data_IF_989820247348
#
_entry.id   IF_989820247348
#
_cell.length_a   1.000
_cell.length_b   1.000
_cell.length_c   1.000
_cell.angle_alpha   90.00
_cell.angle_beta   90.00
_cell.angle_gamma   90.00
#
_symmetry.space_group_name_H-M   'P 1'
#
loop_
_entity.id
_entity.type
_entity.pdbx_description
1 polymer ?
#
# COMPACT_ATOMS: atom_id res chain seq x y z
N UNK A 1 -8.80 -20.96 -5.58
CA UNK A 1 -9.08 -19.33 -5.00
C UNK A 1 -9.51 -18.49 -6.09
N UNK A 2 -8.80 -18.20 -6.74
CA UNK A 2 -9.73 -18.01 -8.00
C UNK A 2 -10.65 -18.04 -8.38
N UNK A 3 -11.47 -17.42 -8.44
CA UNK A 3 -12.71 -17.63 -9.47
C UNK A 3 -13.71 -18.76 -8.40
N UNK A 4 -13.73 -18.57 -7.17
CA UNK A 4 -14.22 -19.25 -6.14
C UNK A 4 -13.82 -18.44 -4.31
N UNK A 5 -12.99 -17.75 -4.28
CA UNK A 5 -13.17 -16.78 -2.96
C UNK A 5 -12.98 -15.51 -3.76
N UNK A 6 -12.59 -15.11 -4.68
CA UNK A 6 -12.01 -13.93 -4.97
C UNK A 6 -13.39 -13.81 -6.41
N UNK A 7 -14.14 -12.64 -5.51
CA UNK A 7 -14.63 -11.75 -6.64
C UNK A 7 -14.06 -11.88 -8.64
N UNK A 8 -12.98 -11.34 -8.65
CA UNK A 8 -12.19 -11.23 -9.70
C UNK A 8 -12.11 -12.92 -10.12
N UNK A 9 -12.29 -13.58 -11.36
CA UNK A 9 -10.71 -14.57 -11.79
C UNK A 9 -9.49 -14.38 -12.54
N UNK A 10 -9.36 -12.53 -12.87
CA UNK A 10 -8.24 -12.01 -12.86
C UNK A 10 -6.91 -12.18 -12.27
N UNK A 11 -6.14 -12.56 -12.30
CA UNK A 11 -4.95 -12.33 -11.43
C UNK A 11 -4.28 -11.63 -12.26
N UNK A 12 -4.04 -10.81 -12.84
CA UNK A 12 -3.14 -9.91 -13.85
C UNK A 12 -3.23 -8.29 -12.42
N UNK A 13 -4.45 -8.04 -11.57
CA UNK A 13 -3.91 -7.09 -10.53
C UNK A 13 -2.90 -7.56 -9.66
N UNK A 14 -2.90 -8.81 -9.31
CA UNK A 14 -1.95 -9.03 -8.22
C UNK A 14 -0.29 -9.20 -8.94
N UNK A 15 0.15 -9.53 -10.28
CA UNK A 15 1.09 -9.84 -10.82
C UNK A 15 1.59 -8.16 -11.41
N UNK A 16 0.85 -7.42 -11.07
CA UNK A 16 1.08 -6.23 -11.84
C UNK A 16 1.74 -5.62 -10.25
N UNK A 17 0.91 -5.52 -9.04
CA UNK A 17 1.66 -5.17 -7.95
C UNK A 17 2.56 -6.09 -7.67
N UNK A 18 3.34 -7.23 -7.42
CA UNK A 18 4.08 -7.64 -7.73
C UNK A 18 5.43 -6.77 -8.70
N UNK A 19 5.15 -7.16 -9.50
CA UNK A 19 6.23 -6.06 -10.47
C UNK A 19 6.66 -4.43 -10.39
N UNK A 20 5.53 -4.15 -9.38
CA UNK A 20 5.43 -2.48 -9.15
C UNK A 20 6.28 -2.39 -7.82
N UNK A 21 6.11 -3.55 -6.96
CA UNK A 21 7.05 -3.17 -5.60
C UNK A 21 7.96 -3.59 -5.58
N UNK A 22 8.05 -5.21 -6.00
CA UNK A 22 9.26 -5.73 -6.15
C UNK A 22 10.14 -5.83 -7.36
N UNK A 23 9.81 -5.08 -7.94
CA UNK A 23 10.63 -5.33 -9.60
C UNK A 23 10.56 -3.72 -9.82
N UNK A 24 9.91 -2.89 -9.61
CA UNK A 24 9.79 -1.47 -10.28
C UNK A 24 9.01 -0.88 -11.71
N UNK A 25 9.13 -0.14 -11.82
CA UNK A 25 8.35 0.62 -13.11
C UNK A 25 8.43 -0.36 -14.05
N UNK A 26 10.00 -0.38 -14.81
CA UNK A 26 10.13 -1.12 -15.75
C UNK A 26 9.73 -2.44 -16.01
N UNK A 27 9.22 -3.58 -15.02
CA UNK A 27 8.91 -4.32 -14.95
C UNK A 27 7.34 -4.20 -15.18
N UNK A 28 6.81 -3.34 -14.70
CA UNK A 28 5.64 -2.86 -14.87
C UNK A 28 4.88 -2.64 -15.88
N UNK A 29 5.75 -1.56 -16.96
CA UNK A 29 5.91 -1.45 -18.79
C UNK A 29 5.86 -2.65 -18.83
N UNK A 30 6.69 -3.73 -19.16
CA UNK A 30 7.03 -4.72 -20.24
C UNK A 30 5.63 -5.63 -19.75
N UNK A 31 5.10 -5.77 -18.65
CA UNK A 31 4.10 -6.80 -18.14
C UNK A 31 2.72 -6.27 -18.82
N UNK A 32 2.56 -4.92 -18.61
CA UNK A 32 1.60 -4.28 -19.78
C UNK A 32 1.53 -4.23 -21.04
N UNK A 33 2.25 -4.12 -21.32
CA UNK A 33 2.69 -4.17 -22.86
C UNK A 33 2.81 -5.41 -23.29
N UNK A 34 2.84 -6.71 -22.32
CA UNK A 34 2.81 -7.96 -23.03
C UNK A 34 1.48 -8.48 -22.53
N UNK A 35 0.12 -7.73 -22.08
CA UNK A 35 -1.06 -8.36 -21.50
C UNK A 35 -1.60 -8.54 -22.52
N UNK A 36 -2.13 -7.95 -23.96
CA UNK A 36 -2.48 -8.08 -24.83
C UNK A 36 -2.68 -9.38 -25.32
N UNK A 37 -1.11 -9.83 -25.65
CA UNK A 37 -0.24 -10.88 -25.70
C UNK A 37 -0.89 -12.34 -24.49
N UNK A 38 -0.78 -11.72 -23.17
CA UNK A 38 -0.89 -12.79 -22.63
C UNK A 38 -2.32 -13.21 -22.66
N UNK A 39 -3.62 -11.90 -23.29
CA UNK A 39 -4.44 -12.34 -23.22
C UNK A 39 -5.29 -13.45 -24.43
N UNK A 40 -4.06 -13.13 -25.08
CA UNK A 40 -4.57 -14.02 -27.08
C UNK A 40 -3.92 -15.50 -26.56
N UNK A 41 -2.80 -15.99 -25.24
CA UNK A 41 -2.24 -17.28 -24.94
C UNK A 41 -3.47 -18.45 -24.39
N UNK A 42 -3.34 -19.32 -24.40
CA UNK A 42 -3.83 -20.34 -23.07
C UNK A 42 -3.31 -19.64 -21.80
N UNK A 43 -4.52 -19.56 -20.71
CA UNK A 43 -4.71 -19.34 -19.44
C UNK A 43 -2.94 -19.61 -19.03
N UNK A 44 -2.40 -20.92 -18.88
CA UNK A 44 -1.15 -21.94 -18.37
C UNK A 44 -0.13 -20.67 -18.97
N UNK A 45 -0.08 -20.62 -20.10
CA UNK A 45 1.22 -19.87 -20.79
C UNK A 45 1.00 -18.68 -20.76
N UNK A 46 0.14 -18.04 -20.46
CA UNK A 46 -0.50 -16.70 -19.56
C UNK A 46 0.38 -16.59 -18.25
N UNK A 47 -0.03 -17.53 -17.28
CA UNK A 47 0.40 -16.95 -16.35
C UNK A 47 2.19 -17.74 -16.15
N UNK A 48 3.06 -18.51 -17.19
CA UNK A 48 4.01 -18.48 -17.00
C UNK A 48 4.96 -17.55 -17.76
N UNK A 49 4.13 -16.05 -18.26
CA UNK A 49 4.27 -15.43 -18.99
C UNK A 49 4.90 -14.35 -17.59
N UNK A 50 3.54 -13.60 -17.11
CA UNK A 50 3.09 -13.23 -15.78
C UNK A 50 3.76 -13.27 -14.64
N UNK A 51 4.22 -14.35 -14.15
CA UNK A 51 5.18 -15.23 -13.60
C UNK A 51 6.69 -15.12 -13.83
N UNK A 52 6.93 -15.48 -15.29
CA UNK A 52 8.63 -15.09 -15.75
C UNK A 52 8.85 -13.17 -15.44
N UNK A 53 8.27 -12.69 -16.04
CA UNK A 53 8.46 -11.36 -15.78
C UNK A 53 8.28 -10.51 -14.73
N UNK A 54 7.61 -10.93 -13.46
CA UNK A 54 7.24 -10.58 -12.62
C UNK A 54 8.55 -10.92 -11.35
N UNK A 55 9.48 -12.48 -11.77
CA UNK A 55 10.16 -13.16 -10.43
C UNK A 55 11.47 -12.87 -11.30
N UNK A 56 11.67 -13.23 -12.41
CA UNK A 56 13.00 -12.96 -13.24
C UNK A 56 13.98 -12.37 -12.29
N UNK A 57 14.68 -13.13 -11.87
CA UNK A 57 15.85 -12.08 -10.96
C UNK A 57 15.90 -11.41 -9.87
N UNK A 58 14.54 -11.30 -9.22
CA UNK A 58 14.14 -10.62 -8.17
C UNK A 58 15.09 -11.56 -6.97
N UNK A 59 15.36 -10.52 -6.22
CA UNK A 59 15.97 -11.27 -4.15
C UNK A 59 14.99 -11.68 -4.03
N UNK A 60 14.61 -13.16 -3.14
CA UNK A 60 14.11 -13.37 -2.57
C UNK A 60 13.76 -12.92 -1.41
N UNK A 61 14.42 -12.58 -0.38
CA UNK A 61 14.42 -11.14 0.36
C UNK A 61 13.30 -9.94 0.43
N UNK A 62 13.86 -9.69 -1.32
CA UNK A 62 13.22 -8.04 -1.55
C UNK A 62 11.57 -8.41 -1.51
N UNK A 63 11.09 -9.57 -1.74
CA UNK A 63 9.80 -9.86 -2.20
C UNK A 63 9.32 -10.01 -1.08
N UNK A 64 9.70 -9.98 0.09
CA UNK A 64 8.62 -9.49 1.72
C UNK A 64 7.83 -8.43 1.43
N UNK A 65 8.69 -7.24 0.61
CA UNK A 65 7.61 -6.05 0.71
C UNK A 65 6.04 -6.30 -0.55
N UNK A 66 5.93 -7.22 -1.28
CA UNK A 66 5.50 -7.93 -1.91
C UNK A 66 4.13 -8.46 -1.48
N UNK A 67 4.88 -9.15 0.09
CA UNK A 67 4.34 -9.64 1.12
C UNK A 67 3.24 -9.15 2.13
N UNK A 68 3.72 -7.88 2.31
CA UNK A 68 2.98 -6.74 3.20
C UNK A 68 1.69 -6.09 2.06
N UNK A 69 2.00 -5.99 0.65
CA UNK A 69 1.07 -5.42 -0.18
C UNK A 69 0.16 -6.29 -0.42
N UNK A 70 0.15 -7.39 -0.93
CA UNK A 70 -0.69 -7.81 -1.16
C UNK A 70 -1.89 -8.78 -0.71
N UNK A 71 -1.70 -8.79 0.43
CA UNK A 71 -2.99 -8.99 1.41
C UNK A 71 -4.04 -7.76 0.99
N UNK A 72 -4.01 -6.90 0.96
CA UNK A 72 -5.14 -6.04 1.40
C UNK A 72 -5.65 -5.81 -0.05
N UNK A 73 -5.19 -5.94 -1.41
CA UNK A 73 -5.59 -5.94 -2.28
C UNK A 73 -6.30 -7.43 -3.13
N UNK A 74 -5.69 -8.52 -1.98
CA UNK A 74 -6.60 -9.50 -2.11
C UNK A 74 -7.80 -9.67 -1.41
N UNK A 75 -7.56 -8.88 0.12
CA UNK A 75 -8.84 -8.87 0.87
C UNK A 75 -9.90 -7.49 0.36
N UNK A 76 -9.47 -6.51 -0.36
CA UNK A 76 -10.52 -5.96 -0.77
C UNK A 76 -11.32 -6.89 -2.06
N UNK A 77 -10.45 -7.89 -2.58
CA UNK A 77 -11.61 -8.35 -3.66
C UNK A 77 -12.03 -9.73 -3.02
N UNK A 78 -11.92 -10.43 -1.94
CA UNK A 78 -12.65 -11.31 -1.27
C UNK A 78 -14.14 -11.00 -1.36
N UNK A 79 -14.93 -11.96 -1.72
CA UNK A 79 -16.47 -11.62 -1.54
C UNK A 79 -16.89 -11.73 -0.67
N UNK A 80 -17.87 -11.36 0.37
CA UNK A 80 -17.92 -11.59 1.82
C UNK A 80 -18.51 -12.70 1.63
N UNK A 81 -19.76 -13.80 1.22
CA UNK A 81 -20.13 -14.55 0.55
C UNK A 81 -19.03 -15.79 0.58
N UNK A 82 -18.37 -15.92 0.13
CA UNK A 82 -17.28 -16.66 0.05
C UNK A 82 -16.35 -17.03 1.02
N UNK A 83 -16.50 -15.68 1.84
CA UNK A 83 -15.68 -15.62 3.34
C UNK A 83 -16.26 -16.56 4.30
N UNK A 84 -17.51 -15.80 4.90
CA UNK A 84 -19.04 -16.53 5.40
C UNK A 84 -18.86 -17.57 5.12
N UNK A 85 -18.96 -18.53 3.99
CA UNK A 85 -18.83 -19.87 3.79
C UNK A 85 -17.49 -20.76 4.26
N UNK A 86 -15.87 -19.88 4.01
CA UNK A 86 -15.07 -20.52 4.54
C UNK A 86 -14.77 -20.36 6.05
N UNK A 87 -15.12 -19.79 6.76
CA UNK A 87 -15.50 -18.94 8.24
C UNK A 87 -16.64 -20.54 8.92
N UNK A 88 -17.50 -20.51 8.61
CA UNK A 88 -18.61 -21.37 8.44
C UNK A 88 -18.11 -22.70 8.94
N UNK A 89 -16.72 -23.55 7.92
CA UNK A 89 -16.55 -24.81 7.89
C UNK A 89 -15.53 -24.70 9.15
N UNK A 90 -15.37 -25.41 9.71
CA UNK A 90 -15.45 -25.94 11.13
C UNK A 90 -14.15 -26.91 10.79
N UNK A 91 -13.58 -27.12 10.20
CA UNK A 91 -12.72 -28.63 9.46
C UNK A 91 -11.54 -27.83 8.92
N UNK A 92 -10.62 -28.94 8.91
CA UNK A 92 -9.39 -28.46 8.07
C UNK A 92 -9.19 -27.94 7.03
N UNK A 93 -8.83 -26.43 6.58
CA UNK A 93 -9.15 -25.51 5.34
C UNK A 93 -8.36 -26.27 4.27
N UNK A 94 -8.25 -26.28 3.41
CA UNK A 94 -7.34 -26.37 2.05
C UNK A 94 -7.54 -25.64 1.13
N UNK A 95 -6.60 -24.62 1.02
CA UNK A 95 -6.87 -23.83 -0.49
C UNK A 95 -5.98 -23.96 -1.58
N UNK A 96 -6.78 -24.64 -3.13
CA UNK A 96 -6.05 -24.79 -3.89
C UNK A 96 -5.93 -23.27 -5.29
N UNK A 97 -4.32 -23.10 -5.49
CA UNK A 97 -4.32 -21.95 -6.41
C UNK A 97 -3.73 -22.45 -7.45
N UNK A 98 -3.62 -21.47 -8.68
CA UNK A 98 -3.00 -21.53 -9.74
C UNK A 98 -1.65 -20.69 -9.51
N UNK A 99 -1.92 -19.74 -9.20
CA UNK A 99 -0.72 -18.58 -8.58
C UNK A 99 0.13 -19.33 -7.67
N UNK A 100 1.67 -18.70 -7.56
CA UNK A 100 2.96 -18.24 -7.01
C UNK A 100 2.30 -18.44 -5.66
N UNK A 101 2.67 -20.01 -4.64
CA UNK A 101 2.46 -19.92 -3.38
C UNK A 101 2.73 -19.10 -2.80
N UNK A 102 3.88 -18.36 -3.11
CA UNK A 102 4.71 -17.07 -2.28
C UNK A 102 3.88 -16.03 -2.48
N UNK A 103 3.29 -15.62 -3.45
CA UNK A 103 2.03 -14.60 -3.28
C UNK A 103 1.05 -14.56 -2.60
N UNK A 104 0.71 -16.00 -2.31
CA UNK A 104 -0.70 -15.54 -1.28
C UNK A 104 -0.93 -16.57 -0.50
N UNK A 105 0.15 -17.41 0.41
CA UNK A 105 0.34 -18.41 0.93
C UNK A 105 -0.03 -17.03 2.80
N UNK A 106 0.53 -16.58 2.75
CA UNK A 106 0.94 -15.14 4.11
C UNK A 106 -0.81 -14.55 4.02
N UNK A 107 -1.55 -14.53 3.36
CA UNK A 107 -2.68 -13.87 2.91
C UNK A 107 -4.14 -14.86 3.15
N UNK A 108 -3.79 -16.17 3.05
CA UNK A 108 -4.58 -17.49 3.09
C UNK A 108 -4.71 -17.72 4.41
N UNK A 109 -3.05 -17.77 4.83
CA UNK A 109 -3.08 -18.20 6.62
C UNK A 109 -2.93 -17.24 7.49
N UNK A 110 -2.90 -15.87 7.56
CA UNK A 110 -2.77 -15.07 8.21
C UNK A 110 -4.53 -14.15 8.49
N UNK A 111 -4.96 -14.47 7.32
CA UNK A 111 -6.59 -13.35 7.58
C UNK A 111 -7.69 -14.31 6.76
N UNK A 112 -7.56 -15.31 6.10
CA UNK A 112 -8.41 -16.20 5.81
C UNK A 112 -8.35 -17.84 6.95
N UNK A 113 -7.13 -18.05 8.04
CA UNK A 113 -7.11 -19.01 8.80
C UNK A 113 -7.18 -20.67 8.33
N UNK A 114 -6.77 -20.15 6.67
CA UNK A 114 -6.30 -21.80 6.09
C UNK A 114 -5.74 -22.37 6.45
N UNK A 115 -5.55 -23.80 7.02
CA UNK A 115 -4.52 -24.74 7.38
C UNK A 115 -3.13 -25.04 6.49
N UNK A 116 -3.61 -25.57 5.03
CA UNK A 116 -2.73 -25.82 4.09
C UNK A 116 -2.93 -25.14 2.56
N UNK A 117 -2.15 -24.72 2.09
CA UNK A 117 -1.66 -23.67 1.15
C UNK A 117 -1.70 -24.84 -0.24
N UNK A 118 -2.01 -25.40 -1.29
CA UNK A 118 -1.73 -26.05 -2.41
C UNK A 118 -1.37 -25.10 -3.42
N UNK A 119 -0.14 -24.22 -4.01
CA UNK A 119 -0.19 -23.77 -4.78
C UNK A 119 1.30 -23.93 -5.79
N UNK A 120 1.60 -23.48 -6.92
CA UNK A 120 2.66 -23.74 -7.36
C UNK A 120 4.32 -23.14 -6.66
N UNK A 121 5.31 -24.06 -6.45
CA UNK A 121 6.50 -23.15 -6.54
C UNK A 121 7.42 -22.48 -7.53
N UNK A 122 7.75 -21.56 -6.90
CA UNK A 122 8.95 -20.70 -7.87
C UNK A 122 10.49 -21.64 -7.74
N UNK A 123 11.42 -21.71 -8.84
CA UNK A 123 12.41 -21.92 -8.60
C UNK A 123 13.36 -20.58 -8.06
N UNK A 124 14.03 -20.94 -7.56
CA UNK A 124 15.13 -20.73 -6.52
C UNK A 124 16.35 -20.86 -6.99
N UNK A 125 17.46 -19.64 -6.88
CA UNK A 125 18.77 -20.16 -7.47
C UNK A 125 19.73 -18.73 -6.84
N UNK A 126 20.80 -19.12 -5.57
CA UNK A 126 21.82 -18.11 -5.61
C UNK A 126 20.72 -17.20 -4.76
N UNK A 127 19.49 -17.79 -4.12
CA UNK A 127 18.67 -16.47 -3.66
C UNK A 127 18.15 -15.69 -4.30
N UNK A 128 18.11 -15.91 -5.87
CA UNK A 128 17.43 -15.25 -7.11
C UNK A 128 16.01 -15.93 -7.25
N UNK A 129 15.13 -15.66 -7.23
CA UNK A 129 13.70 -16.34 -8.40
C UNK A 129 14.44 -16.35 -10.22
N UNK A 130 13.96 -17.37 -10.06
CA UNK A 130 14.11 -18.13 -11.85
C UNK A 130 13.30 -17.44 -12.42
N UNK A 131 11.92 -17.18 -12.11
CA UNK A 131 10.88 -16.69 -12.65
C UNK A 131 10.37 -17.87 -13.11
N UNK A 132 10.86 -19.24 -13.04
CA UNK A 132 10.05 -20.60 -13.26
C UNK A 132 8.95 -21.13 -12.32
N UNK A 133 7.93 -21.71 -12.63
CA UNK A 133 6.91 -22.49 -11.44
C UNK A 133 7.72 -24.27 -11.89
N UNK A 134 7.97 -24.56 -10.59
CA UNK A 134 7.43 -26.40 -10.46
C UNK A 134 6.56 -26.88 -11.55
N UNK A 135 7.05 -27.70 -12.31
CA UNK A 135 5.80 -28.78 -12.80
C UNK A 135 5.36 -29.25 -11.79
N UNK A 136 4.20 -29.30 -11.88
CA UNK A 136 3.01 -30.14 -10.64
C UNK A 136 3.03 -31.48 -11.21
N UNK A 137 4.25 -32.04 -11.29
CA UNK A 137 4.50 -33.44 -11.52
C UNK A 137 3.85 -34.49 -9.93
N UNK A 138 2.79 -34.25 -9.07
CA UNK A 138 2.81 -35.13 -8.70
C UNK A 138 2.00 -34.63 -7.18
N UNK A 139 2.33 -33.41 -6.75
CA UNK A 139 1.13 -32.74 -5.85
C UNK A 139 0.13 -33.89 -5.51
N UNK A 140 0.02 -34.70 -5.30
CA UNK A 140 -1.67 -35.37 -4.54
C UNK A 140 -1.10 -35.15 -3.45
N UNK A 141 -2.55 -34.29 -2.98
CA UNK A 141 -2.43 -33.84 -1.52
C UNK A 141 -2.33 -35.60 -0.54
N UNK A 142 -0.95 -35.24 -0.02
CA UNK A 142 -0.24 -36.26 1.01
C UNK A 142 -1.41 -35.71 2.31
N UNK A 143 -2.45 -36.71 2.03
CA UNK A 143 -3.46 -36.99 2.83
C UNK A 143 -3.66 -38.05 2.90
N UNK A 144 -2.47 -38.90 3.33
CA UNK A 144 -2.33 -40.61 3.21
C UNK A 144 -2.65 -40.78 4.59
N UNK A 145 -3.98 -40.40 5.44
CA UNK A 145 -4.59 -40.36 6.19
C UNK A 145 -6.00 -40.46 6.30
N UNK A 146 -6.52 -41.70 6.45
CA UNK A 146 -8.17 -41.90 6.44
C UNK A 146 -8.98 -40.63 7.14
N UNK A 147 -9.67 -40.16 6.17
CA UNK A 147 -10.21 -39.04 6.35
C UNK A 147 -11.71 -39.28 6.19
N UNK A 148 -11.89 -39.65 7.63
CA UNK A 148 -13.45 -40.03 8.02
C UNK A 148 -14.43 -39.13 7.49
N UNK A 149 -14.39 -37.65 7.32
CA UNK A 149 -15.21 -36.70 6.61
C UNK A 149 -15.30 -36.13 5.57
N UNK A 150 -16.74 -35.91 5.33
CA UNK A 150 -17.41 -34.99 4.28
C UNK A 150 -15.80 -33.87 3.49
N UNK A 151 -15.27 -33.96 2.85
CA UNK A 151 -14.47 -33.41 1.73
C UNK A 151 -15.82 -32.70 0.68
N UNK A 152 -15.61 -31.27 1.04
CA UNK A 152 -16.57 -30.22 0.34
C UNK A 152 -15.54 -29.55 -0.42
N UNK A 153 -15.39 -29.83 -1.79
CA UNK A 153 -14.72 -28.37 -2.79
C UNK A 153 -15.23 -27.85 -3.27
N UNK A 154 -15.21 -26.11 -3.34
CA UNK A 154 -15.52 -25.11 -3.99
C UNK A 154 -14.32 -24.65 -5.26
N UNK A 155 -15.04 -25.06 -6.49
CA UNK A 155 -14.29 -24.68 -7.49
C UNK A 155 -14.94 -23.55 -8.23
N UNK A 156 -14.33 -23.12 -9.62
CA UNK A 156 -15.12 -22.71 -10.27
C UNK A 156 -14.86 -23.26 -11.61
N UNK A 157 -16.01 -22.86 -12.47
CA UNK A 157 -16.25 -23.56 -13.50
C UNK A 157 -15.36 -23.30 -14.91
N UNK A 158 -15.09 -22.26 -14.75
CA UNK A 158 -13.77 -22.33 -15.47
C UNK A 158 -12.24 -22.53 -15.70
N UNK A 159 -11.96 -23.56 -14.54
CA UNK A 159 -10.36 -24.12 -14.15
C UNK A 159 -10.63 -25.15 -14.35
N UNK A 160 -10.27 -25.42 -15.51
CA UNK A 160 -9.86 -27.07 -16.75
C UNK A 160 -8.58 -27.85 -15.75
N UNK A 161 -7.81 -27.37 -14.96
CA UNK A 161 -6.89 -27.76 -14.60
C UNK A 161 -6.99 -28.61 -12.96
N UNK A 162 -7.97 -28.60 -12.31
CA UNK A 162 -8.26 -29.27 -10.86
C UNK A 162 -9.44 -30.23 -10.69
N UNK A 163 -9.41 -30.92 -11.61
CA UNK A 163 -10.74 -32.33 -11.98
C UNK A 163 -10.22 -33.57 -11.15
N UNK A 164 -9.18 -33.42 -11.64
CA UNK A 164 -8.12 -34.38 -10.52
C UNK A 164 -7.98 -34.47 -8.78
N UNK A 165 -7.37 -32.71 -8.34
CA UNK A 165 -7.68 -32.59 -7.09
C UNK A 165 -9.30 -32.63 -6.41
N UNK A 166 -9.92 -32.45 -6.88
CA UNK A 166 -11.60 -32.38 -6.68
C UNK A 166 -11.90 -33.62 -6.50
N UNK A 167 -11.64 -34.93 -7.44
CA UNK A 167 -12.23 -35.99 -7.29
C UNK A 167 -12.18 -36.87 -6.24
N UNK A 168 -11.46 -36.59 -5.06
CA UNK A 168 -11.57 -36.73 -3.44
C UNK A 168 -12.95 -36.61 -2.98
N UNK A 169 -13.28 -35.33 -3.59
CA UNK A 169 -14.58 -34.67 -2.74
C UNK A 169 -15.79 -35.25 -2.93
N UNK A 170 -16.47 -35.21 -2.15
CA UNK A 170 -17.77 -35.81 -1.95
C UNK A 170 -19.00 -34.83 -2.37
N UNK A 171 -18.49 -33.36 -2.31
CA UNK A 171 -19.68 -32.14 -2.94
C UNK A 171 -18.62 -31.20 -3.11
N UNK A 172 -18.56 -30.67 -4.37
CA UNK A 172 -18.39 -29.60 -5.39
C UNK A 172 -19.11 -28.69 -5.70
N UNK A 173 -19.35 -27.47 -4.96
CA UNK A 173 -19.98 -25.86 -5.59
C UNK A 173 -19.02 -25.79 -6.19
N UNK A 174 -19.68 -25.20 -7.43
CA UNK A 174 -19.55 -24.76 -8.50
C UNK A 174 -20.02 -23.19 -8.96
N UNK A 175 -19.06 -22.41 -8.91
CA UNK A 175 -19.24 -21.24 -8.72
C UNK A 175 -18.94 -20.49 -9.98
N UNK A 176 -20.17 -19.92 -10.52
CA UNK A 176 -19.91 -18.90 -11.94
C UNK A 176 -20.13 -17.86 -11.68
N UNK A 177 -19.04 -17.04 -12.68
CA UNK A 177 -18.57 -15.71 -12.60
C UNK A 177 -19.72 -15.23 -12.71
N UNK A 178 -20.64 -15.43 -13.28
CA UNK A 178 -22.21 -14.52 -13.59
C UNK A 178 -23.02 -14.89 -12.40
N UNK A 179 -22.63 -15.51 -11.58
CA UNK A 179 -23.46 -15.77 -10.39
C UNK A 179 -22.76 -14.75 -9.20
N UNK A 180 -21.92 -14.59 -9.38
CA UNK A 180 -21.27 -13.47 -8.25
C UNK A 180 -21.55 -12.49 -8.28
N UNK A 181 -22.62 -12.20 -7.81
CA UNK A 181 -22.91 -10.48 -7.29
C UNK A 181 -22.77 -9.94 -6.11
N UNK A 182 -21.15 -10.38 -5.90
CA UNK A 182 -20.62 -10.83 -3.87
C UNK A 182 -20.41 -9.41 -3.68
N UNK A 183 -20.98 -9.09 -2.29
CA UNK A 183 -20.46 -7.76 -1.63
C UNK A 183 -19.45 -8.02 -1.41
N UNK A 184 -18.56 -7.03 -1.42
CA UNK A 184 -16.96 -6.73 -1.08
C UNK A 184 -16.68 -7.01 0.24
N UNK A 185 -15.76 -7.49 0.80
CA UNK A 185 -15.80 -7.95 2.52
C UNK A 185 -15.34 -6.49 3.34
N UNK A 186 -16.34 -6.14 4.13
CA UNK A 186 -16.04 -5.40 5.02
C UNK A 186 -14.68 -5.39 5.78
N UNK A 187 -14.39 -4.50 5.94
CA UNK A 187 -12.87 -4.25 7.03
C UNK A 187 -13.12 -4.81 8.45
N UNK A 188 -14.44 -4.50 8.86
CA UNK A 188 -14.70 -4.95 10.39
C UNK A 188 -14.24 -6.73 10.51
N UNK A 189 -15.02 -7.21 9.61
CA UNK A 189 -14.68 -9.23 9.47
C UNK A 189 -13.14 -9.29 9.54
N UNK A 190 -12.09 -8.43 8.99
CA UNK A 190 -11.11 -8.56 8.80
C UNK A 190 -9.87 -9.64 10.14
N UNK A 191 -9.98 -10.88 9.90
CA UNK A 191 -9.31 -11.50 11.32
C UNK A 191 -8.28 -11.15 12.39
N UNK A 192 -7.66 -10.69 10.64
CA UNK A 192 -6.42 -9.77 11.79
C UNK A 192 -6.38 -8.14 10.78
N UNK A 193 -6.02 -6.93 12.14
CA UNK A 193 -5.85 -5.30 11.62
C UNK A 193 -5.36 -5.33 10.29
N UNK A 194 -5.87 -5.05 9.13
CA UNK A 194 -4.52 -4.73 7.87
C UNK A 194 -3.77 -2.94 8.98
N UNK A 195 -2.55 -3.44 9.12
CA UNK A 195 -1.53 -2.81 9.34
C UNK A 195 -1.08 -2.35 8.03
N UNK A 196 -1.52 -1.63 7.08
CA UNK A 196 -1.28 -1.18 5.22
C UNK A 196 0.02 0.11 6.02
N UNK A 197 0.96 -0.44 5.24
CA UNK A 197 2.34 0.38 4.92
C UNK A 197 1.92 1.26 3.26
N UNK A 198 1.61 2.86 3.06
CA UNK A 198 1.02 3.05 2.23
C UNK A 198 1.63 2.52 1.18
N UNK A 199 1.30 1.97 0.42
CA UNK A 199 1.41 1.09 -1.06
C UNK A 199 1.60 2.51 -1.59
N UNK A 200 2.75 1.75 -2.78
CA UNK A 200 2.69 3.31 -4.04
C UNK A 200 1.29 3.58 -4.82
N UNK A 201 0.77 2.41 -4.17
CA UNK A 201 -0.68 2.19 -5.39
C UNK A 201 -1.37 2.60 -4.30
N UNK A 202 -2.75 3.50 -4.56
CA UNK A 202 -3.85 4.02 -4.01
C UNK A 202 -4.87 2.60 -4.15
N UNK A 203 -5.26 2.66 -5.63
CA UNK A 203 -5.74 1.79 -6.17
C UNK A 203 -5.60 0.14 -6.93
N UNK A 204 -6.69 -0.84 -7.18
CA UNK A 204 -6.08 -1.82 -7.53
C UNK A 204 -5.81 -2.04 -9.09
N UNK A 205 -4.85 -2.50 -9.13
CA UNK A 205 -4.39 -1.75 -10.90
C UNK A 205 -4.87 -2.89 -11.95
N UNK A 206 -6.53 -2.59 -12.11
CA UNK A 206 -7.35 -2.93 -13.23
C UNK A 206 -6.59 -3.06 -14.36
N UNK A 207 -6.63 -3.33 -15.79
CA UNK A 207 -5.77 -3.27 -17.13
C UNK A 207 -6.38 -1.63 -17.31
N UNK A 208 -7.48 -1.08 -17.39
CA UNK A 208 -8.20 -0.01 -17.40
C UNK A 208 -7.29 0.55 -16.57
N UNK A 209 -7.20 0.68 -14.86
CA UNK A 209 -6.91 1.57 -14.30
C UNK A 209 -5.18 1.67 -14.51
N UNK A 210 -4.47 0.55 -15.15
CA UNK A 210 -3.43 0.62 -15.47
C UNK A 210 -2.92 1.26 -16.60
N UNK A 211 -3.38 1.05 -17.61
CA UNK A 211 -3.33 2.14 -18.28
C UNK A 211 -3.40 3.62 -18.34
N UNK A 212 -4.43 4.05 -17.61
CA UNK A 212 -4.38 5.27 -17.13
C UNK A 212 -3.73 5.94 -16.01
N UNK A 213 -2.94 5.28 -15.05
CA UNK A 213 -1.86 5.37 -14.33
C UNK A 213 -0.45 5.33 -15.25
N UNK A 214 -0.03 4.44 -16.47
CA UNK A 214 0.62 4.35 -17.13
C UNK A 214 0.75 5.67 -18.20
N UNK A 215 -0.47 6.07 -18.78
CA UNK A 215 -0.47 7.36 -19.55
C UNK A 215 -0.67 8.49 -18.98
N UNK A 216 -0.89 8.40 -17.52
CA UNK A 216 -0.91 10.11 -16.64
C UNK A 216 0.60 10.30 -16.10
N UNK A 217 1.50 8.95 -16.19
CA UNK A 217 2.69 9.18 -15.22
C UNK A 217 3.47 10.26 -15.37
N UNK A 218 4.18 9.96 -17.25
CA UNK A 218 5.16 11.05 -17.79
C UNK A 218 4.35 12.26 -17.03
N UNK A 219 3.19 13.04 -18.07
CA UNK A 219 2.76 13.80 -17.47
C UNK A 219 2.36 14.59 -15.93
N UNK A 220 2.06 13.51 -15.14
CA UNK A 220 2.08 14.47 -13.88
C UNK A 220 3.77 14.72 -13.21
N UNK A 221 4.69 13.73 -13.75
CA UNK A 221 6.15 13.95 -13.17
C UNK A 221 6.68 15.24 -14.30
N UNK A 222 6.01 15.38 -15.23
CA UNK A 222 6.51 16.87 -15.95
C UNK A 222 5.20 18.19 -15.43
N UNK A 223 4.35 17.89 -14.87
CA UNK A 223 3.50 18.58 -14.08
C UNK A 223 4.02 19.16 -12.63
N UNK A 224 4.71 18.20 -11.95
CA UNK A 224 5.15 18.16 -10.96
C UNK A 224 6.89 18.75 -10.45
N UNK A 225 7.88 18.53 -12.03
CA UNK A 225 8.79 19.53 -12.33
C UNK A 225 8.56 20.95 -12.27
N UNK A 226 7.17 21.19 -13.07
CA UNK A 226 6.91 22.48 -13.75
C UNK A 226 6.66 23.28 -11.90
N UNK A 227 5.84 22.24 -11.65
CA UNK A 227 5.26 23.01 -10.23
C UNK A 227 6.30 23.61 -9.18
N UNK A 228 7.52 22.25 -8.83
CA UNK A 228 8.57 22.66 -8.27
C UNK A 228 9.26 23.59 -8.88
N UNK A 229 9.63 24.10 -10.17
CA UNK A 229 10.14 24.87 -10.79
C UNK A 229 9.56 26.59 -10.62
N UNK A 230 8.17 26.27 -10.63
CA UNK A 230 7.53 27.69 -10.51
C UNK A 230 7.34 28.34 -8.66
N UNK A 231 7.69 26.99 -8.02
CA UNK A 231 7.58 27.10 -6.49
C UNK A 231 8.82 28.10 -5.77
N UNK A 232 9.93 27.66 -6.75
CA UNK A 232 11.30 27.97 -6.40
C UNK A 232 11.81 28.73 -6.90
N UNK A 233 11.11 29.29 -8.24
CA UNK A 233 11.91 30.85 -8.82
C UNK A 233 10.64 31.83 -8.65
N UNK A 234 9.54 31.78 -8.01
CA UNK A 234 8.82 32.61 -8.07
C UNK A 234 8.74 33.48 -6.64
N UNK A 235 8.12 34.46 -6.23
CA UNK A 235 7.78 35.31 -5.24
C UNK A 235 6.74 34.32 -4.32
N UNK A 236 6.33 34.17 -3.26
CA UNK A 236 5.24 33.03 -2.94
C UNK A 236 3.90 32.95 -3.14
N UNK A 237 3.26 34.54 -3.40
CA UNK A 237 2.77 35.02 -4.02
C UNK A 237 1.77 34.33 -5.13
N UNK A 238 3.09 35.01 -6.10
CA UNK A 238 2.64 34.21 -7.45
C UNK A 238 3.08 32.67 -7.84
N UNK A 239 3.68 31.92 -6.67
CA UNK A 239 3.68 30.49 -6.63
C UNK A 239 2.65 29.79 -6.59
N UNK A 240 1.43 30.14 -5.36
CA UNK A 240 0.52 29.98 -4.70
C UNK A 240 -0.83 30.09 -5.81
N UNK A 241 -0.86 31.45 -6.52
CA UNK A 241 -1.52 31.41 -7.77
C UNK A 241 -1.62 30.68 -8.52
N UNK A 242 -0.02 30.23 -9.15
CA UNK A 242 0.51 28.99 -10.13
C UNK A 242 -0.28 27.48 -9.61
N UNK A 243 0.08 27.11 -8.53
CA UNK A 243 -0.09 26.01 -7.76
C UNK A 243 -2.12 25.76 -7.84
N UNK A 244 -2.65 27.16 -7.37
CA UNK A 244 -3.76 26.50 -7.53
C UNK A 244 -4.79 26.62 -8.93
N UNK A 245 -3.69 27.08 -9.70
CA UNK A 245 -3.89 27.22 -11.34
C UNK A 245 -3.82 25.98 -12.02
N UNK A 246 -2.65 25.36 -11.47
CA UNK A 246 -2.35 24.04 -11.81
C UNK A 246 -3.51 22.91 -11.53
N UNK A 247 -4.38 23.53 -10.46
CA UNK A 247 -5.31 22.52 -9.92
C UNK A 247 -4.74 21.87 -8.61
N UNK A 248 -3.86 21.94 -7.53
CA UNK A 248 -3.60 22.28 -5.95
C UNK A 248 -4.39 23.15 -5.33
N UNK A 249 -5.42 22.04 -4.57
CA UNK A 249 -6.34 22.83 -3.43
C UNK A 249 -6.00 22.62 -1.93
N UNK A 250 -5.56 23.91 -1.64
CA UNK A 250 -5.61 24.05 0.08
C UNK A 250 -7.41 24.03 0.60
N UNK A 251 -7.39 23.70 1.51
CA UNK A 251 -8.66 23.84 2.51
C UNK A 251 -8.40 23.96 4.12
N UNK A 252 -7.96 25.29 4.58
CA UNK A 252 -7.87 24.91 5.65
C UNK A 252 -8.96 24.62 6.40
N UNK A 253 -9.23 23.86 7.33
CA UNK A 253 -10.51 23.48 7.96
C UNK A 253 -10.14 24.17 9.22
N UNK A 254 -10.56 25.02 10.25
CA UNK A 254 -10.42 25.33 11.31
C UNK A 254 -11.41 24.51 12.40
N UNK A 255 -11.81 23.85 13.37
CA UNK A 255 -12.53 23.95 14.16
C UNK A 255 -13.71 25.12 14.27
N UNK A 256 -15.10 24.93 13.76
CA UNK A 256 -15.89 25.94 13.92
C UNK A 256 -16.18 26.47 15.18
N UNK A 257 -15.15 27.24 16.53
CA UNK A 257 -15.42 27.43 17.34
C UNK A 257 -14.36 29.16 17.21
N UNK A 258 -15.40 29.70 16.80
CA UNK A 258 -14.81 31.46 16.05
C UNK A 258 -13.81 31.99 17.26
N UNK A 259 -14.00 31.73 18.31
CA UNK A 259 -13.05 31.69 19.42
C UNK A 259 -11.56 31.29 19.15
N UNK A 260 -11.18 30.20 19.10
CA UNK A 260 -10.34 29.41 18.64
C UNK A 260 -9.22 30.55 17.52
N UNK A 261 -9.51 31.03 16.76
CA UNK A 261 -9.20 32.09 15.67
C UNK A 261 -8.73 32.86 16.24
N UNK A 262 -9.77 33.83 16.54
CA UNK A 262 -8.81 35.38 17.72
C UNK A 262 -7.87 34.69 18.80
N UNK A 263 -8.04 33.72 19.43
CA UNK A 263 -7.06 32.80 20.19
C UNK A 263 -5.70 32.46 19.27
N UNK A 264 -6.02 32.32 17.98
CA UNK A 264 -4.86 32.03 17.05
C UNK A 264 -4.19 33.07 16.71
N UNK A 265 -4.78 34.14 16.20
CA UNK A 265 -4.14 35.60 16.53
C UNK A 265 -3.40 36.11 17.39
N UNK A 266 -3.96 35.69 18.67
CA UNK A 266 -3.63 36.18 19.71
C UNK A 266 -2.22 35.34 20.36
N UNK A 267 -2.38 34.17 20.07
CA UNK A 267 -1.23 33.52 20.22
C UNK A 267 -0.02 33.69 19.88
N UNK A 268 1.05 34.61 20.52
CA UNK A 268 2.42 34.74 20.00
C UNK A 268 2.61 36.26 19.88
N UNK A 269 2.06 36.92 20.57
CA UNK A 269 2.07 38.57 21.14
C UNK A 269 3.30 38.72 22.15
N UNK A 270 3.46 37.69 23.26
CA UNK A 270 4.19 37.23 23.83
C UNK A 270 5.16 36.74 24.01
N UNK A 271 5.18 34.99 23.65
CA UNK A 271 6.14 33.73 23.67
C UNK A 271 5.72 33.37 22.54
N UNK A 272 6.97 32.62 21.68
CA UNK A 272 6.55 31.57 20.11
C UNK A 272 5.46 30.36 20.96
N UNK A 273 5.27 29.94 19.46
CA UNK A 273 3.74 28.67 19.86
C UNK A 273 4.35 27.35 19.32
N UNK A 274 4.64 26.23 20.17
CA UNK A 274 4.66 25.03 19.49
C UNK A 274 3.66 24.11 19.30
N UNK A 275 3.71 24.32 17.64
CA UNK A 275 3.08 23.31 17.02
C UNK A 275 3.38 21.68 17.12
N UNK A 276 1.90 21.31 17.07
CA UNK A 276 2.76 19.80 16.81
C UNK A 276 1.63 19.03 16.04
N UNK A 277 2.21 18.64 14.83
CA UNK A 277 1.85 17.49 13.80
C UNK A 277 2.25 16.45 13.75
N UNK A 278 1.19 15.35 13.42
CA UNK A 278 1.15 14.14 12.60
C UNK A 278 1.87 14.30 11.43
N UNK A 279 2.75 13.25 11.21
CA UNK A 279 4.01 13.64 10.01
C UNK A 279 3.37 13.13 8.68
N UNK A 280 2.38 13.09 8.33
CA UNK A 280 2.07 12.14 6.98
C UNK A 280 2.88 12.31 5.63
N UNK A 281 3.54 13.58 5.31
CA UNK A 281 4.55 13.66 4.44
C UNK A 281 5.75 14.75 4.55
N UNK A 282 6.73 14.94 4.27
CA UNK A 282 7.55 16.01 4.50
C UNK A 282 7.13 17.44 3.97
N UNK A 283 6.13 17.74 3.07
CA UNK A 283 5.19 18.74 2.89
C UNK A 283 4.57 19.11 4.28
N UNK A 284 4.33 18.19 5.37
CA UNK A 284 3.69 18.88 6.41
C UNK A 284 3.91 20.25 7.31
N UNK A 285 4.87 20.69 7.33
CA UNK A 285 5.89 21.70 8.11
C UNK A 285 5.43 22.84 7.31
N UNK A 286 5.83 22.44 5.62
CA UNK A 286 5.14 23.53 4.78
C UNK A 286 3.81 24.04 4.67
N UNK A 287 2.89 22.90 5.22
CA UNK A 287 1.36 23.45 4.46
C UNK A 287 0.87 24.08 5.85
N UNK A 288 1.91 24.10 6.84
CA UNK A 288 1.63 24.22 8.60
C UNK A 288 2.14 25.51 8.37
N UNK A 289 2.76 25.98 7.58
CA UNK A 289 3.43 26.96 7.39
C UNK A 289 2.77 28.32 6.21
N UNK A 290 2.18 27.92 4.95
CA UNK A 290 0.98 28.54 4.44
C UNK A 290 0.10 29.10 5.18
N UNK A 291 -0.50 27.52 6.05
CA UNK A 291 -2.24 27.92 6.27
C UNK A 291 -1.71 28.73 7.62
N UNK A 292 -0.67 29.17 8.37
CA UNK A 292 -0.72 30.26 9.75
C UNK A 292 -0.04 31.25 8.65
N UNK A 293 0.57 31.67 7.28
CA UNK A 293 0.79 32.59 6.72
C UNK A 293 -0.88 33.56 6.49
N UNK A 294 -2.17 32.79 6.70
CA UNK A 294 -3.49 33.19 6.03
C UNK A 294 -4.16 33.76 7.24
N UNK A 295 -3.55 33.36 8.50
CA UNK A 295 -4.18 33.68 9.85
C UNK A 295 -3.70 34.48 11.19
N UNK A 296 -2.43 34.19 10.62
CA UNK A 296 -0.87 35.57 11.45
C UNK A 296 -0.21 35.93 10.36
N UNK A 297 0.47 36.95 11.11
CA UNK A 297 1.00 38.59 10.72
C UNK A 297 2.36 37.64 10.17
N UNK A 298 3.17 38.30 8.99
CA UNK A 298 3.63 37.66 7.87
C UNK A 298 5.21 37.86 8.86
N UNK A 299 5.50 38.28 9.59
CA UNK A 299 6.70 38.65 10.53
C UNK A 299 7.26 37.64 11.68
N UNK A 300 6.21 36.75 11.71
CA UNK A 300 6.13 35.50 12.74
C UNK A 300 7.07 34.11 11.39
N UNK A 301 8.43 33.58 11.59
CA UNK A 301 9.04 32.88 10.85
C UNK A 301 8.31 31.50 11.79
N UNK A 302 7.68 30.92 11.03
CA UNK A 302 7.58 29.29 11.63
C UNK A 302 9.27 28.75 11.33
N UNK A 303 9.69 27.75 12.69
CA UNK A 303 10.72 26.84 12.25
C UNK A 303 10.59 25.37 12.16
N UNK A 304 10.83 24.30 11.67
CA UNK A 304 10.60 23.03 11.56
C UNK A 304 12.00 22.86 12.21
N UNK A 305 11.39 21.29 13.36
CA UNK A 305 12.40 20.64 13.80
C UNK A 305 12.15 19.48 13.47
N UNK A 306 13.09 18.94 13.41
CA UNK A 306 13.55 17.25 12.30
C UNK A 306 14.87 16.19 12.73
N UNK A 307 14.41 15.37 13.04
CA UNK A 307 15.60 14.14 13.98
C UNK A 307 16.58 14.04 12.50
N UNK A 308 16.02 13.80 10.75
CA UNK A 308 17.08 13.39 10.00
C UNK A 308 16.29 14.10 8.83
N UNK A 309 16.92 15.27 8.08
CA UNK A 309 16.76 15.81 7.43
C UNK A 309 18.07 15.63 6.36
N UNK A 310 18.01 14.92 4.83
CA UNK A 310 18.53 15.45 4.22
C UNK A 310 19.31 16.87 3.62
N UNK A 311 20.66 17.13 3.24
CA UNK A 311 21.21 18.19 2.79
C UNK A 311 20.16 18.66 2.27
N UNK A 312 19.74 17.87 0.91
CA UNK A 312 18.80 18.54 -0.72
C UNK A 312 17.64 19.08 0.06
N UNK A 313 16.95 18.56 1.19
CA UNK A 313 15.42 18.28 1.36
C UNK A 313 15.66 19.69 2.70
N UNK A 314 16.84 20.33 3.04
CA UNK A 314 17.01 21.24 4.00
C UNK A 314 17.66 22.91 2.76
N UNK A 315 18.21 22.73 2.39
CA UNK A 315 18.53 23.71 0.87
C UNK A 315 17.37 23.86 0.65
N UNK A 316 16.55 23.00 -0.33
CA UNK A 316 14.97 23.35 -0.81
C UNK A 316 13.92 23.70 0.19
N UNK A 317 14.29 23.68 1.28
CA UNK A 317 13.33 24.19 2.19
C UNK A 317 12.73 25.38 2.31
N UNK A 318 11.21 26.00 2.39
CA UNK A 318 10.82 27.20 2.25
C UNK A 318 10.93 28.02 3.66
N UNK A 319 11.10 26.94 4.78
CA UNK A 319 11.08 27.50 6.28
C UNK A 319 12.12 26.91 6.61
N UNK A 320 12.78 27.29 7.91
CA UNK A 320 14.19 27.11 8.31
C UNK A 320 13.99 25.65 9.39
N UNK A 321 15.05 25.00 8.65
CA UNK A 321 14.70 23.73 9.35
C UNK A 321 15.78 23.57 10.75
N UNK A 322 15.80 23.14 11.75
CA UNK A 322 16.53 22.77 12.65
C UNK A 322 16.61 20.98 13.06
N UNK A 323 17.84 20.46 13.16
CA UNK A 323 18.13 19.36 13.10
C UNK A 323 18.34 19.02 15.09
N UNK A 324 17.53 17.84 15.02
CA UNK A 324 17.50 17.39 16.68
C UNK A 324 18.71 16.42 16.51
N UNK A 325 19.50 16.99 17.87
CA UNK A 325 20.78 15.64 18.09
C UNK A 325 20.66 14.59 19.48
N UNK A 326 18.99 14.32 19.08
CA UNK A 326 18.46 12.56 19.88
C UNK A 326 18.53 13.41 21.41
N UNK A 327 19.69 14.03 21.65
CA UNK A 327 19.78 14.53 23.42
C UNK A 327 19.04 15.46 24.32
N UNK A 328 17.80 14.60 24.78
CA UNK A 328 16.81 15.56 25.59
C UNK A 328 17.16 16.65 26.05
N UNK A 329 18.40 17.33 26.75
CA UNK A 329 18.80 18.13 27.73
C UNK A 329 18.82 19.17 26.24
N UNK A 330 19.82 18.86 25.58
CA UNK A 330 20.68 19.72 24.11
C UNK A 330 19.55 20.17 23.69
N UNK A 331 18.43 19.22 23.00
CA UNK A 331 17.55 19.77 22.18
C UNK A 331 16.25 20.43 22.95
N UNK A 332 16.07 19.93 24.10
CA UNK A 332 15.18 21.22 25.13
C UNK A 332 15.70 22.27 24.68
N UNK A 333 16.94 22.68 25.18
CA UNK A 333 17.62 24.12 25.43
C UNK A 333 17.40 24.87 24.14
N UNK A 334 17.19 23.84 23.01
CA UNK A 334 17.42 24.39 22.07
C UNK A 334 15.92 25.09 21.18
N UNK A 335 15.29 24.07 21.57
CA UNK A 335 14.24 24.31 21.45
C UNK A 335 13.43 25.30 21.98
N UNK A 336 13.42 25.92 23.48
CA UNK A 336 13.20 26.86 24.09
C UNK A 336 13.96 28.06 23.54
N UNK A 337 14.96 28.05 23.40
CA UNK A 337 15.57 29.35 22.15
C UNK A 337 15.31 29.81 21.26
N UNK A 338 14.22 28.68 20.74
CA UNK A 338 13.75 29.06 19.10
C UNK A 338 12.13 29.79 19.85
N UNK A 339 11.59 28.89 20.49
CA UNK A 339 10.11 29.35 21.07
C UNK A 339 10.66 30.83 21.23
N UNK A 340 11.55 31.66 21.88
CA UNK A 340 11.62 32.91 22.60
C UNK A 340 11.76 33.96 21.04
N UNK A 341 11.99 32.93 19.39
CA UNK A 341 12.17 33.76 18.73
C UNK A 341 11.12 33.97 17.64
N UNK A 342 10.47 32.99 18.18
CA UNK A 342 9.24 32.54 16.54
C UNK A 342 8.15 31.60 17.01
N UNK A 343 7.54 30.88 16.56
CA UNK A 343 7.06 29.96 16.40
C UNK A 343 7.84 28.59 16.06
N UNK A 344 7.17 27.33 16.30
CA UNK A 344 8.34 26.32 16.32
C UNK A 344 6.94 25.34 15.90
N UNK A 345 7.78 24.75 15.05
CA UNK A 345 6.65 23.14 14.83
C UNK A 345 7.60 21.82 14.80
N UNK A 346 6.86 20.99 15.40
CA UNK A 346 7.94 19.31 15.99
C UNK A 346 6.61 18.25 15.52
N UNK A 347 7.13 17.24 14.67
CA UNK A 347 6.67 15.86 14.05
C UNK A 347 7.28 14.84 15.10
N UNK A 348 6.54 14.72 16.65
CA UNK A 348 7.28 13.90 17.67
C UNK A 348 7.59 12.29 17.37
N UNK A 349 6.65 11.91 16.00
CA UNK A 349 6.92 10.49 15.50
C UNK A 349 8.54 10.44 15.01
N UNK A 350 9.29 11.74 14.52
CA UNK A 350 10.17 11.82 13.91
C UNK A 350 10.47 11.09 12.61
N UNK A 351 9.55 10.28 12.30
CA UNK A 351 9.34 9.51 11.20
C UNK A 351 8.23 9.89 10.20
N UNK A 352 8.05 9.93 9.06
CA UNK A 352 7.02 10.49 8.20
C UNK A 352 5.93 8.89 8.96
N UNK A 353 4.72 9.85 9.40
CA UNK A 353 3.68 8.71 9.69
C UNK A 353 3.64 7.73 8.95
N UNK A 354 3.94 6.71 9.19
CA UNK A 354 3.57 5.28 8.78
C UNK A 354 2.14 5.15 9.83
N UNK A 355 1.03 4.87 9.25
CA UNK A 355 -0.19 4.43 9.53
C UNK A 355 -0.45 4.31 11.54
N UNK A 356 -0.97 4.86 11.45
CA UNK A 356 -1.25 4.77 13.32
C UNK A 356 -1.63 3.22 13.74
N UNK A 357 -0.66 2.60 14.38
CA UNK A 357 -0.37 1.76 15.05
C UNK A 357 0.75 1.54 15.98
N UNK A 358 1.54 2.29 16.47
CA UNK A 358 2.95 2.51 17.13
C UNK A 358 2.81 3.06 18.64
N UNK A 359 1.90 3.69 18.88
CA UNK A 359 1.48 3.84 20.52
C UNK A 359 0.98 2.64 21.28
N UNK A 360 1.79 1.66 21.41
CA UNK A 360 1.83 0.64 22.62
C UNK A 360 3.00 -0.40 23.09
N UNK A 361 4.19 -0.13 22.72
CA UNK A 361 5.25 -0.84 22.74
C UNK A 361 6.71 -0.06 23.63
N UNK A 362 6.13 1.25 23.92
CA UNK A 362 7.49 1.83 25.22
C UNK A 362 6.47 1.89 26.20
N UNK A 363 5.93 1.15 26.84
CA UNK A 363 5.56 1.22 28.60
C UNK A 363 6.71 -0.06 29.05
N UNK A 364 7.72 -0.28 29.42
CA UNK A 364 8.59 -0.65 30.34
C UNK A 364 9.32 -0.42 31.43
#
# INVERSE_FOLDING_TARGET
>A
MEGALLKSSSVFPYFFLVAFEAGGLLRVVILFLLYPIICLVSKEWGLKIMVFVCFVGLKEESFSIGRTVLPKFLLEDVGNEGFDMVMKCGGTKIAVTDMPRVMVECFLKDYLRIDSVVGRELKVVCGYFIGLMEDQNGSKVEGEGKMDSSIIGINCLNSSLHYELFSCCEVVYLVSEADKNWSALPREKYQRPLIFHDGRLASRPTPVASLFMLMWMPFGIFLLLVRAAFFFLLPYKLSMQFLCFTGLKGTLIVSDDGRKTDELKRLGEDRGVLFVCNHRTLLDPIYLSMALAQVRSPSQRLVTVTYNLSWVSELISPIKTIRLTRNREKDSKMMEKQLKQGDLVICPKGTVAEDGYRIEQNRN
#
